data_IF_698457844116
#
_entry.id   IF_698457844116
#
_cell.length_a   1.000
_cell.length_b   1.000
_cell.length_c   1.000
_cell.angle_alpha   90.00
_cell.angle_beta   90.00
_cell.angle_gamma   90.00
#
_symmetry.space_group_name_H-M   'P 1'
#
loop_
_entity.id
_entity.type
_entity.pdbx_description
1 polymer ?
#
# COMPACT_ATOMS: atom_id res chain seq x y z
N UNK A 1 -7.16 5.27 -17.13
CA UNK A 1 -5.65 5.28 -16.21
C UNK A 1 -5.88 3.97 -15.60
N UNK A 2 -5.33 2.81 -15.70
CA UNK A 2 -5.70 1.66 -14.87
C UNK A 2 -4.50 1.66 -14.06
N UNK A 3 -4.14 1.46 -12.58
CA UNK A 3 -3.16 1.37 -11.26
C UNK A 3 -2.70 -0.22 -11.67
N UNK A 4 -1.70 0.29 -12.48
CA UNK A 4 -0.62 -1.20 -12.33
C UNK A 4 -0.20 -1.91 -11.43
N UNK A 5 0.47 -1.05 -10.42
CA UNK A 5 1.12 -1.40 -9.00
C UNK A 5 1.09 -0.04 -7.64
N UNK A 6 1.39 -0.52 -6.82
CA UNK A 6 0.76 0.41 -5.80
C UNK A 6 1.74 -0.07 -4.59
N UNK A 7 2.63 0.61 -4.00
CA UNK A 7 3.53 0.49 -2.74
C UNK A 7 2.78 0.56 -1.73
N UNK A 8 2.28 -0.03 -0.58
CA UNK A 8 1.83 0.39 0.44
C UNK A 8 2.62 0.13 1.86
N UNK A 9 3.22 1.20 2.79
CA UNK A 9 3.58 1.22 3.85
C UNK A 9 2.94 1.75 5.05
N UNK A 10 3.26 0.44 5.78
CA UNK A 10 2.37 0.83 6.82
C UNK A 10 3.22 1.28 8.18
N UNK A 11 2.35 2.22 8.82
CA UNK A 11 3.20 2.88 9.76
C UNK A 11 1.90 2.89 10.80
N UNK A 12 2.75 2.38 12.17
CA UNK A 12 2.02 2.04 13.24
C UNK A 12 2.64 3.55 14.79
N UNK A 13 1.34 4.67 15.63
CA UNK A 13 2.54 5.27 16.45
C UNK A 13 0.72 5.74 17.25
N UNK A 14 1.29 6.71 18.10
CA UNK A 14 0.02 7.41 18.75
C UNK A 14 -1.00 8.62 17.19
N UNK A 15 -1.82 8.67 17.27
CA UNK A 15 -2.59 9.95 16.98
C UNK A 15 -1.38 11.05 16.82
N UNK A 16 -0.81 11.97 18.15
CA UNK A 16 0.04 12.93 18.06
C UNK A 16 1.19 13.01 17.15
N UNK A 17 1.67 11.53 17.04
CA UNK A 17 2.68 11.57 16.44
C UNK A 17 2.98 11.79 15.48
N UNK A 18 1.87 11.53 14.46
CA UNK A 18 1.50 12.02 13.07
C UNK A 18 1.79 13.47 12.90
N UNK A 19 1.98 14.06 11.67
CA UNK A 19 1.67 15.28 10.56
C UNK A 19 0.91 15.49 10.16
N UNK A 20 1.05 15.88 9.30
CA UNK A 20 -0.28 16.39 8.15
C UNK A 20 -0.34 14.77 6.86
N UNK A 21 1.16 14.34 6.54
CA UNK A 21 1.33 13.14 5.89
C UNK A 21 2.48 12.69 6.43
N UNK A 22 2.65 10.99 6.44
CA UNK A 22 4.15 10.13 6.16
C UNK A 22 3.80 9.85 8.28
N UNK A 23 5.24 8.59 8.36
CA UNK A 23 5.39 8.34 9.45
C UNK A 23 5.54 8.93 10.53
N UNK A 24 5.26 8.26 11.63
CA UNK A 24 5.18 9.22 12.70
C UNK A 24 6.57 9.26 13.46
N UNK A 25 6.73 10.47 13.63
CA UNK A 25 7.78 11.15 14.26
C UNK A 25 8.11 10.39 15.58
N UNK A 26 7.95 9.67 16.12
CA UNK A 26 8.31 8.52 17.33
C UNK A 26 7.66 7.54 16.62
N UNK A 27 9.04 6.48 16.39
CA UNK A 27 8.80 5.24 15.72
C UNK A 27 8.52 4.12 17.03
N UNK A 28 7.84 3.17 16.90
CA UNK A 28 8.30 2.22 17.66
C UNK A 28 8.69 0.97 17.45
N UNK A 29 9.27 0.51 18.92
CA UNK A 29 10.45 -1.06 18.80
C UNK A 29 10.09 -1.19 18.10
N UNK A 30 8.99 -1.85 17.63
CA UNK A 30 8.23 -2.80 16.40
C UNK A 30 6.93 -2.32 16.21
N UNK A 31 6.79 -2.75 14.71
CA UNK A 31 5.43 -2.77 14.43
C UNK A 31 4.33 -3.25 15.11
N UNK A 32 4.34 -4.91 15.61
CA UNK A 32 3.54 -6.15 16.48
C UNK A 32 3.23 -4.97 17.44
N UNK A 33 4.50 -4.38 18.13
CA UNK A 33 4.37 -4.39 19.27
C UNK A 33 3.78 -2.95 20.06
N UNK A 34 3.52 -2.38 19.34
CA UNK A 34 2.63 -0.32 18.44
C UNK A 34 1.41 -1.59 18.18
N UNK A 35 0.95 -2.29 17.67
CA UNK A 35 -0.30 -2.53 17.32
C UNK A 35 -0.89 -3.72 18.55
N UNK A 36 -0.37 -4.06 19.07
CA UNK A 36 -0.83 -5.13 20.73
C UNK A 36 -0.98 -3.81 21.79
N UNK A 37 -0.19 -2.51 21.55
CA UNK A 37 -0.79 -1.72 22.56
C UNK A 37 -1.89 -1.12 22.14
N UNK A 38 -1.96 -0.60 21.12
CA UNK A 38 -3.23 -0.16 20.44
C UNK A 38 -4.18 -0.71 20.98
N UNK A 39 -4.30 -2.24 20.70
CA UNK A 39 -5.58 -2.91 20.65
C UNK A 39 -5.80 -2.89 22.92
N UNK A 40 -4.65 -3.38 23.32
CA UNK A 40 -5.08 -2.99 24.82
C UNK A 40 -5.10 -1.41 25.39
N UNK A 41 -5.14 -0.65 24.49
CA UNK A 41 -4.95 0.62 25.29
C UNK A 41 -5.95 1.44 24.71
N UNK A 42 -6.54 1.24 23.61
CA UNK A 42 -7.68 2.14 22.96
C UNK A 42 -9.17 1.79 23.49
N UNK A 43 -9.48 0.63 23.84
CA UNK A 43 -10.93 0.57 23.50
C UNK A 43 -10.52 1.15 25.65
N UNK A 44 -9.56 1.39 26.43
CA UNK A 44 -10.01 1.67 27.50
C UNK A 44 -9.71 3.00 27.44
N UNK A 45 -8.83 3.59 26.57
CA UNK A 45 -9.58 5.16 26.58
C UNK A 45 -10.23 5.61 25.92
N UNK A 46 -10.91 5.27 24.50
CA UNK A 46 -12.18 5.74 24.61
C UNK A 46 -13.38 5.36 25.54
N UNK A 47 -13.16 4.62 26.35
CA UNK A 47 -14.05 3.68 27.33
C UNK A 47 -14.28 4.86 28.59
N UNK A 48 -13.34 5.64 29.19
CA UNK A 48 -13.10 6.42 30.14
C UNK A 48 -13.25 8.11 29.46
N UNK A 49 -12.80 7.81 28.10
CA UNK A 49 -13.47 10.05 27.62
C UNK A 49 -14.71 9.39 26.19
N UNK A 50 -15.66 8.96 26.57
CA UNK A 50 -16.69 8.73 25.74
C UNK A 50 -17.16 9.78 24.61
N UNK A 51 -17.18 11.00 25.13
CA UNK A 51 -17.25 12.40 24.88
C UNK A 51 -16.74 12.83 23.52
N UNK A 52 -15.17 12.29 23.93
CA UNK A 52 -14.10 13.01 23.10
C UNK A 52 -14.36 12.19 21.34
N UNK A 53 -14.10 13.11 20.67
CA UNK A 53 -14.25 12.68 19.17
C UNK A 53 -12.33 11.76 18.62
N UNK A 54 -11.43 13.13 19.19
CA UNK A 54 -10.30 13.04 19.26
C UNK A 54 -9.62 12.31 20.54
N UNK A 55 -8.85 11.75 20.36
CA UNK A 55 -7.93 11.21 21.52
C UNK A 55 -6.24 10.86 21.37
N UNK A 56 -5.58 11.77 21.26
CA UNK A 56 -4.01 12.32 20.89
C UNK A 56 -3.04 11.01 21.54
N UNK A 57 -3.12 10.29 22.10
CA UNK A 57 -2.48 8.95 22.75
C UNK A 57 -3.34 7.53 21.88
N UNK A 58 -4.36 7.74 21.66
CA UNK A 58 -4.86 6.57 20.51
C UNK A 58 -3.97 5.94 19.64
N UNK A 59 -3.17 5.04 19.65
CA UNK A 59 -2.81 4.13 18.67
C UNK A 59 -3.23 3.93 17.11
N UNK A 60 -2.84 4.37 16.32
CA UNK A 60 -3.42 4.40 14.86
C UNK A 60 -2.54 3.67 14.21
N UNK A 61 -3.28 2.86 12.99
CA UNK A 61 -1.77 2.26 12.10
C UNK A 61 -2.05 3.40 10.43
N UNK A 62 -1.51 4.15 9.68
CA UNK A 62 -1.61 4.52 8.21
C UNK A 62 -0.80 4.04 7.73
N UNK A 63 -1.66 3.73 6.56
CA UNK A 63 -1.74 2.88 5.59
C UNK A 63 -0.83 3.81 4.30
N UNK A 64 0.37 4.20 4.13
CA UNK A 64 0.90 5.09 2.80
C UNK A 64 1.13 4.09 1.91
N UNK A 65 0.00 5.15 0.76
CA UNK A 65 -0.29 4.28 -0.35
C UNK A 65 1.15 5.20 -1.38
N UNK A 66 2.28 4.82 -2.15
CA UNK A 66 2.97 5.04 -2.87
C UNK A 66 2.72 4.75 -4.60
N UNK A 67 3.15 5.50 -5.18
CA UNK A 67 3.23 4.63 -6.69
C UNK A 67 5.19 4.56 -6.85
N UNK A 68 4.91 3.45 -7.64
CA UNK A 68 6.25 3.16 -8.07
C UNK A 68 6.66 3.97 -9.00
N UNK A 69 7.71 5.08 -8.24
CA UNK A 69 7.88 6.37 -9.09
C UNK A 69 8.95 6.25 -10.22
N UNK A 70 9.33 4.68 -10.40
CA UNK A 70 10.29 4.45 -11.92
C UNK A 70 9.27 3.61 -12.94
N UNK A 71 9.14 4.43 -13.96
CA UNK A 71 9.03 3.85 -15.26
C UNK A 71 9.72 2.91 -15.64
N UNK A 72 8.89 1.79 -15.87
CA UNK A 72 9.64 0.24 -16.12
C UNK A 72 8.78 -0.21 -17.42
N UNK A 73 9.04 -1.24 -17.98
CA UNK A 73 9.09 -2.07 -19.17
C UNK A 73 9.52 -3.05 -19.23
N UNK A 74 8.81 -3.77 -19.56
CA UNK A 74 8.86 -5.37 -19.97
C UNK A 74 7.93 -5.57 -21.49
N UNK A 75 8.97 -5.80 -22.99
CA UNK A 75 8.16 -5.51 -23.98
C UNK A 75 8.56 -6.61 -25.02
N UNK A 76 7.43 -7.56 -25.32
CA UNK A 76 7.77 -8.37 -27.09
C UNK A 76 8.68 -7.25 -27.77
N UNK A 77 9.46 -7.90 -28.56
CA UNK A 77 10.70 -6.85 -29.97
C UNK A 77 9.45 -5.95 -30.15
N UNK A 78 8.01 -6.42 -30.67
CA UNK A 78 7.27 -5.70 -31.64
C UNK A 78 7.17 -4.64 -31.19
N UNK A 79 6.89 -4.07 -29.64
CA UNK A 79 6.22 -3.40 -28.72
C UNK A 79 6.89 -2.82 -28.02
N UNK A 80 8.42 -2.96 -28.36
CA UNK A 80 9.00 -2.20 -27.20
C UNK A 80 9.49 -0.40 -27.53
N UNK A 81 9.27 -0.06 -28.53
CA UNK A 81 9.14 1.34 -28.91
C UNK A 81 8.01 2.01 -28.19
N UNK A 82 6.95 1.48 -27.86
CA UNK A 82 5.26 2.06 -26.92
C UNK A 82 5.60 1.46 -25.67
N UNK A 83 5.98 0.18 -25.26
CA UNK A 83 6.06 -0.09 -24.28
C UNK A 83 7.33 0.57 -23.06
N UNK A 84 8.41 0.46 -24.09
CA UNK A 84 9.49 0.98 -23.38
C UNK A 84 10.37 2.93 -23.62
N UNK A 85 8.97 3.45 -24.25
CA UNK A 85 8.82 4.59 -24.32
C UNK A 85 8.73 6.01 -22.83
N UNK A 86 9.07 6.91 -23.26
CA UNK A 86 8.86 8.07 -22.34
C UNK A 86 10.15 7.89 -21.07
N UNK A 87 11.23 7.10 -21.27
CA UNK A 87 12.28 7.46 -19.77
C UNK A 87 11.89 6.47 -19.34
N UNK A 88 11.10 5.08 -19.98
CA UNK A 88 10.98 3.81 -19.23
C UNK A 88 11.70 2.72 -18.86
N UNK A 89 12.33 2.19 -17.62
CA UNK A 89 13.60 1.24 -17.80
C UNK A 89 13.50 0.34 -18.01
N UNK A 90 13.55 -0.64 -18.73
CA UNK A 90 13.62 -2.36 -18.69
C UNK A 90 13.74 -3.36 -17.55
N UNK A 91 12.95 -3.95 -17.03
CA UNK A 91 13.17 -4.42 -16.08
C UNK A 91 12.29 -5.92 -16.58
N UNK A 92 12.95 -6.88 -16.61
CA UNK A 92 12.69 -8.10 -16.71
C UNK A 92 11.94 -9.02 -15.90
N UNK A 93 12.13 -8.94 -14.62
CA UNK A 93 10.78 -9.51 -14.09
C UNK A 93 9.87 -8.59 -13.55
N UNK A 94 9.25 -7.83 -14.59
CA UNK A 94 8.62 -6.90 -14.27
C UNK A 94 6.87 -7.55 -14.81
N UNK A 95 6.71 -8.59 -15.17
CA UNK A 95 5.39 -8.95 -15.10
C UNK A 95 5.64 -10.98 -14.19
N UNK A 96 6.69 -11.06 -13.36
CA UNK A 96 6.72 -12.54 -12.89
C UNK A 96 5.58 -13.01 -12.08
N UNK A 97 5.01 -11.55 -11.38
CA UNK A 97 3.90 -12.20 -11.01
C UNK A 97 2.53 -12.59 -11.90
N UNK A 98 2.89 -12.43 -13.21
CA UNK A 98 1.81 -12.83 -14.03
C UNK A 98 1.90 -14.14 -14.26
N UNK A 99 1.04 -15.65 -14.21
CA UNK A 99 1.00 -16.80 -14.40
C UNK A 99 0.77 -17.28 -15.81
N UNK A 100 1.54 -18.24 -16.15
CA UNK A 100 1.34 -18.38 -17.59
C UNK A 100 0.15 -18.50 -18.69
N UNK A 101 -0.85 -18.47 -17.65
CA UNK A 101 -2.03 -18.69 -18.43
C UNK A 101 -2.64 -17.31 -18.51
N UNK A 102 -2.14 -16.08 -18.24
CA UNK A 102 -1.77 -14.92 -18.68
C UNK A 102 -1.45 -14.34 -19.41
N UNK A 103 -0.50 -14.77 -19.78
CA UNK A 103 0.39 -14.76 -21.16
C UNK A 103 0.18 -15.52 -22.34
N UNK A 104 -0.87 -16.72 -22.18
CA UNK A 104 -1.17 -17.30 -23.66
C UNK A 104 -2.14 -16.22 -24.70
N UNK A 105 -1.53 -16.88 -25.96
CA UNK A 105 -2.72 -16.29 -26.47
C UNK A 105 -4.46 -17.00 -26.23
N UNK A 106 -5.01 -15.71 -26.31
CA UNK A 106 -6.47 -16.94 -26.06
C UNK A 106 -7.34 -16.13 -25.11
N UNK A 107 -7.08 -15.24 -24.53
CA UNK A 107 -7.94 -14.57 -23.14
C UNK A 107 -8.69 -13.60 -24.02
N UNK A 108 -9.66 -13.90 -24.74
CA UNK A 108 -10.99 -12.84 -25.40
C UNK A 108 -10.25 -11.76 -25.61
N UNK A 109 -9.53 -11.41 -26.61
CA UNK A 109 -9.24 -10.52 -27.58
C UNK A 109 -7.88 -10.09 -27.71
N UNK A 110 -6.51 -10.35 -27.50
CA UNK A 110 -5.23 -10.04 -27.75
C UNK A 110 -4.28 -10.77 -27.08
N UNK A 111 -3.05 -10.97 -27.94
CA UNK A 111 -1.69 -11.84 -27.78
C UNK A 111 -1.52 -10.48 -26.57
N UNK A 112 -0.95 -11.11 -25.58
CA UNK A 112 0.13 -10.37 -24.27
C UNK A 112 1.46 -10.16 -25.19
N UNK A 113 1.79 -8.68 -25.42
CA UNK A 113 2.99 -8.20 -25.69
C UNK A 113 4.28 -7.66 -24.73
N UNK A 114 3.88 -7.51 -23.73
CA UNK A 114 4.37 -7.05 -22.46
C UNK A 114 3.67 -5.73 -21.38
N UNK A 115 4.41 -5.27 -20.16
CA UNK A 115 3.61 -4.54 -19.60
C UNK A 115 4.95 -3.19 -18.90
N UNK A 116 4.33 -2.07 -19.17
CA UNK A 116 4.49 -0.81 -18.74
C UNK A 116 3.90 -0.66 -17.79
N UNK A 117 4.88 0.25 -16.38
CA UNK A 117 4.27 0.72 -15.11
C UNK A 117 5.14 2.14 -14.77
N UNK A 118 4.64 2.76 -14.15
CA UNK A 118 5.01 4.38 -13.22
C UNK A 118 4.63 5.61 -14.19
N UNK A 119 3.43 5.20 -14.43
CA UNK A 119 2.75 6.80 -14.62
C UNK A 119 2.39 7.76 -13.69
N UNK A 120 2.52 7.26 -12.37
CA UNK A 120 2.22 7.91 -10.71
C UNK A 120 0.87 7.60 -11.08
N UNK A 121 0.11 8.37 -10.01
CA UNK A 121 -1.34 8.39 -9.15
C UNK A 121 -1.89 8.92 -10.36
N UNK A 122 -3.11 7.98 -10.50
CA UNK A 122 -4.87 8.70 -10.86
C UNK A 122 -4.96 10.09 -10.32
N UNK A 123 -5.32 11.13 -10.82
CA UNK A 123 -6.05 12.59 -9.88
C UNK A 123 -6.81 11.93 -8.99
N UNK A 124 -6.82 12.51 -7.74
CA UNK A 124 -7.78 11.82 -7.08
C UNK A 124 -7.45 11.01 -6.14
N UNK A 125 -6.53 10.12 -6.13
CA UNK A 125 -6.03 8.66 -5.53
C UNK A 125 -6.21 9.13 -4.00
N UNK A 126 -6.83 8.75 -2.64
CA UNK A 126 -6.17 8.20 -1.60
C UNK A 126 -5.18 7.73 -1.45
N UNK A 127 -4.14 9.13 -0.75
CA UNK A 127 -2.60 9.00 -0.52
C UNK A 127 -2.41 8.12 0.91
N UNK A 128 -3.41 7.83 2.08
CA UNK A 128 -3.31 7.68 3.11
C UNK A 128 -4.49 7.13 3.75
N UNK A 129 -4.43 5.67 4.38
CA UNK A 129 -6.02 5.97 5.38
C UNK A 129 -5.76 5.23 6.37
N UNK A 130 -6.15 5.84 7.25
CA UNK A 130 -6.32 5.19 9.03
C UNK A 130 -7.08 3.82 9.39
N UNK A 131 -6.26 2.92 9.81
CA UNK A 131 -6.87 1.60 10.07
C UNK A 131 -6.81 1.19 11.56
N UNK A 132 -7.61 0.67 12.32
CA UNK A 132 -7.47 0.70 13.54
C UNK A 132 -6.62 -0.68 13.57
N UNK A 133 -5.91 -0.84 14.62
CA UNK A 133 -4.86 -2.06 15.31
C UNK A 133 -5.26 -3.55 14.95
N UNK A 134 -6.88 -3.52 15.61
CA UNK A 134 -7.57 -5.10 15.78
C UNK A 134 -7.60 -5.04 14.37
N UNK A 135 -7.77 -4.44 13.61
CA UNK A 135 -8.15 -5.06 11.95
C UNK A 135 -6.74 -5.38 11.20
N UNK A 136 -6.14 -5.11 11.26
CA UNK A 136 -4.56 -5.39 10.98
C UNK A 136 -4.34 -6.59 11.96
N UNK A 137 -4.42 -7.33 12.89
CA UNK A 137 -4.16 -7.83 13.69
C UNK A 137 -5.04 -9.30 13.12
N UNK A 138 -6.22 -9.23 12.98
CA UNK A 138 -7.20 -9.89 12.90
C UNK A 138 -7.09 -10.59 11.10
N UNK A 139 -6.74 -9.62 10.00
CA UNK A 139 -6.16 -9.86 9.14
C UNK A 139 -5.25 -10.93 8.50
N UNK A 140 -4.05 -10.89 9.36
CA UNK A 140 -3.05 -11.62 9.74
C UNK A 140 -3.11 -12.65 10.93
N UNK A 141 -4.15 -13.12 10.91
CA UNK A 141 -4.88 -13.94 11.56
C UNK A 141 -3.93 -14.27 13.17
N UNK A 142 -3.36 -12.94 13.64
CA UNK A 142 -2.58 -12.83 14.59
C UNK A 142 -3.38 -12.38 16.13
N UNK A 143 -4.63 -12.09 15.62
CA UNK A 143 -6.18 -11.65 16.80
C UNK A 143 -6.96 -13.20 16.55
N UNK A 144 -6.69 -13.75 17.64
CA UNK A 144 -7.48 -15.16 18.03
C UNK A 144 -8.59 -14.48 18.68
N UNK A 145 -9.64 -14.55 17.86
CA UNK A 145 -10.86 -14.10 18.95
C UNK A 145 -11.36 -15.12 20.22
#
# INVERSE_FOLDING_TARGET
>A
STLKALTVRFHCGKKSDFGETGPPRALPSTFRSCLEAGVRGNALRRAAEPWRLYLPDEVVVVAEFGTLGKRECLADPSMKPVLCADGAVENEMLDSHLGASAKLPGSSGGVYKGMRTGAGFPKGVVREVAIRPEDVLAVNGMLVG
#
